data_IF_438093580582
#
_entry.id   IF_438093580582
#
_cell.length_a   1.000
_cell.length_b   1.000
_cell.length_c   1.000
_cell.angle_alpha   90.00
_cell.angle_beta   90.00
_cell.angle_gamma   90.00
#
_symmetry.space_group_name_H-M   'P 1'
#
loop_
_entity.id
_entity.type
_entity.pdbx_description
1 polymer ?
#
# COMPACT_ATOMS: atom_id res chain seq x y z
N UNK A 1 -7.62 55.86 -17.51
CA UNK A 1 -6.79 55.66 -16.63
C UNK A 1 -7.34 55.90 -15.29
N UNK A 2 -7.98 54.50 -14.92
CA UNK A 2 -8.42 53.93 -13.86
C UNK A 2 -6.98 53.26 -13.35
N UNK A 3 -6.82 53.13 -11.90
CA UNK A 3 -6.30 52.01 -10.98
C UNK A 3 -6.60 51.35 -10.23
N UNK A 4 -7.25 50.38 -10.68
CA UNK A 4 -7.51 49.32 -9.53
C UNK A 4 -6.43 48.39 -9.37
N UNK A 5 -5.37 48.54 -9.17
CA UNK A 5 -4.49 47.45 -8.36
C UNK A 5 -5.33 46.80 -7.31
N UNK A 6 -4.66 45.38 -7.26
CA UNK A 6 -5.07 44.27 -6.11
C UNK A 6 -6.23 43.46 -6.42
N UNK A 7 -5.83 42.69 -7.08
CA UNK A 7 -6.93 40.75 -6.52
C UNK A 7 -5.25 40.17 -7.02
N UNK A 8 -4.19 40.36 -6.42
CA UNK A 8 -2.93 39.61 -5.82
C UNK A 8 -4.21 37.97 -5.63
N UNK A 9 -4.36 36.95 -7.10
CA UNK A 9 -5.05 35.80 -6.65
C UNK A 9 -3.32 35.04 -6.62
N UNK A 10 -2.93 35.46 -5.51
CA UNK A 10 -2.04 34.44 -4.60
C UNK A 10 -3.08 33.43 -4.17
N UNK A 11 -3.15 32.06 -6.00
CA UNK A 11 -3.09 30.80 -5.64
C UNK A 11 -2.22 30.45 -4.16
N UNK A 12 -2.60 30.52 -3.10
CA UNK A 12 -2.33 29.72 -1.92
C UNK A 12 -1.67 28.40 -2.09
N UNK A 13 -1.18 28.04 -3.37
CA UNK A 13 -0.63 26.29 -3.53
C UNK A 13 0.20 26.14 -1.82
N UNK A 14 -0.90 24.99 -1.42
CA UNK A 14 -0.71 24.88 -0.32
C UNK A 14 0.24 23.57 -0.32
N UNK A 15 1.15 23.65 -1.25
CA UNK A 15 2.45 22.15 -1.26
C UNK A 15 2.32 21.39 0.22
N UNK A 16 1.81 21.66 1.12
CA UNK A 16 2.48 20.61 1.84
C UNK A 16 1.70 19.59 3.25
N UNK A 17 0.29 19.63 2.35
CA UNK A 17 -0.27 18.24 2.72
C UNK A 17 -0.13 17.10 2.46
N UNK A 18 0.09 17.30 0.70
CA UNK A 18 -0.12 15.56 0.38
C UNK A 18 1.74 15.22 0.19
N UNK A 19 2.51 15.87 0.65
CA UNK A 19 4.15 15.04 1.35
C UNK A 19 4.19 14.47 2.12
N UNK A 20 3.20 15.33 3.25
CA UNK A 20 3.40 14.44 4.66
C UNK A 20 2.76 13.06 4.42
N UNK A 21 1.63 12.74 4.17
CA UNK A 21 0.97 11.52 3.53
C UNK A 21 1.83 10.04 3.22
N UNK A 22 2.54 11.09 1.90
CA UNK A 22 3.21 9.78 1.58
C UNK A 22 4.92 9.61 1.98
N UNK A 23 4.97 10.79 3.34
CA UNK A 23 6.23 10.52 4.08
C UNK A 23 6.02 9.87 5.00
N UNK A 24 4.58 9.91 6.05
CA UNK A 24 4.17 8.67 6.84
C UNK A 24 3.87 7.07 6.01
N UNK A 25 3.74 7.49 5.14
CA UNK A 25 3.50 6.05 4.25
C UNK A 25 4.75 5.17 4.29
N UNK A 26 5.59 5.83 3.82
CA UNK A 26 7.18 5.49 3.82
C UNK A 26 7.64 4.64 4.95
N UNK A 27 7.66 5.87 6.20
CA UNK A 27 7.89 5.59 7.24
C UNK A 27 7.13 4.58 7.90
N UNK A 28 6.10 4.26 7.87
CA UNK A 28 4.79 3.03 8.40
C UNK A 28 5.51 2.06 7.47
N UNK A 29 6.05 1.86 6.10
CA UNK A 29 6.28 0.78 5.59
C UNK A 29 8.16 0.27 6.09
N UNK A 30 8.65 1.33 6.24
CA UNK A 30 10.25 0.95 6.42
C UNK A 30 9.66 0.75 7.99
N UNK A 31 9.17 0.90 8.75
CA UNK A 31 8.96 0.14 10.76
C UNK A 31 8.52 -1.10 10.08
N UNK A 32 7.30 -1.32 9.50
CA UNK A 32 6.93 -2.68 9.07
C UNK A 32 8.12 -3.72 8.15
N UNK A 33 9.08 -3.12 7.41
CA UNK A 33 9.99 -3.98 6.91
C UNK A 33 10.79 -4.15 8.16
N UNK A 34 11.26 -3.38 8.67
CA UNK A 34 12.73 -3.42 10.05
C UNK A 34 11.69 -4.43 10.75
N UNK A 35 10.59 -4.09 11.50
CA UNK A 35 10.12 -5.87 12.21
C UNK A 35 9.92 -7.01 11.63
N UNK A 36 9.64 -6.97 10.37
CA UNK A 36 9.85 -8.03 9.30
C UNK A 36 11.25 -8.63 9.81
N UNK A 37 12.33 -8.01 9.21
CA UNK A 37 13.63 -8.38 9.11
C UNK A 37 14.17 -8.76 10.74
N UNK A 38 13.65 -7.67 11.73
CA UNK A 38 14.20 -7.99 13.01
C UNK A 38 13.34 -9.13 13.62
N UNK A 39 12.44 -10.01 13.45
CA UNK A 39 11.74 -10.91 13.78
C UNK A 39 12.64 -12.11 13.52
N UNK A 40 13.05 -12.18 11.95
CA UNK A 40 13.83 -13.37 11.27
C UNK A 40 15.34 -13.28 12.10
N UNK A 41 15.75 -12.37 11.80
CA UNK A 41 17.52 -12.24 12.72
C UNK A 41 17.44 -12.70 14.13
N UNK A 42 16.40 -12.55 14.66
CA UNK A 42 16.48 -12.77 16.55
C UNK A 42 16.29 -13.78 16.24
N UNK A 43 15.82 -14.57 15.45
CA UNK A 43 15.49 -16.38 15.38
C UNK A 43 14.26 -16.43 15.88
N UNK A 44 13.12 -15.62 16.53
CA UNK A 44 12.41 -15.80 17.57
C UNK A 44 11.59 -16.94 17.06
N UNK A 45 11.43 -17.37 15.98
CA UNK A 45 10.35 -17.96 14.94
C UNK A 45 11.30 -19.17 14.19
N UNK A 46 11.00 -20.45 14.67
CA UNK A 46 11.98 -21.54 13.80
C UNK A 46 10.93 -22.67 12.97
N UNK A 47 11.44 -22.24 11.61
CA UNK A 47 10.69 -23.49 10.79
C UNK A 47 9.33 -22.75 10.23
N UNK A 48 8.45 -23.59 10.07
CA UNK A 48 7.06 -23.24 9.68
C UNK A 48 6.34 -22.09 10.16
N UNK A 49 6.30 -22.03 11.33
CA UNK A 49 6.02 -21.09 12.10
C UNK A 49 6.73 -19.34 11.25
N UNK A 50 7.92 -19.17 11.63
CA UNK A 50 8.59 -18.16 10.95
C UNK A 50 7.90 -18.12 9.15
N UNK A 51 7.81 -18.95 8.53
CA UNK A 51 7.00 -18.53 7.09
C UNK A 51 5.47 -18.45 7.55
N UNK A 52 4.72 -18.24 8.43
CA UNK A 52 3.49 -17.99 8.52
C UNK A 52 3.53 -16.82 9.22
N UNK A 53 4.15 -16.80 10.12
CA UNK A 53 4.34 -14.60 10.89
C UNK A 53 5.05 -13.86 9.12
N UNK A 54 5.92 -14.12 8.69
CA UNK A 54 6.85 -13.26 7.24
C UNK A 54 5.30 -13.50 6.48
N UNK A 55 5.01 -14.44 5.95
CA UNK A 55 3.41 -14.24 5.05
C UNK A 55 2.36 -13.51 5.22
N UNK A 56 2.43 -13.36 6.62
CA UNK A 56 1.26 -12.53 7.28
C UNK A 56 1.67 -10.81 6.99
N UNK A 57 2.76 -10.81 7.58
CA UNK A 57 3.65 -9.32 7.28
C UNK A 57 4.09 -8.88 5.73
N UNK A 58 4.31 -9.77 5.06
CA UNK A 58 3.72 -9.65 3.79
C UNK A 58 2.96 -9.21 3.27
N UNK A 59 1.59 -9.71 3.39
CA UNK A 59 0.56 -9.12 3.35
C UNK A 59 0.09 -8.18 3.70
N UNK A 60 0.23 -7.80 5.13
CA UNK A 60 -0.27 -6.06 5.53
C UNK A 60 0.81 -5.34 4.52
N UNK A 61 2.22 -5.81 4.59
CA UNK A 61 3.01 -4.96 3.70
C UNK A 61 2.42 -4.71 2.30
N UNK A 62 1.40 -5.45 1.25
CA UNK A 62 1.11 -4.96 0.18
C UNK A 62 -0.27 -4.05 0.47
N UNK A 63 -0.69 -4.40 1.71
CA UNK A 63 -1.96 -3.27 1.47
C UNK A 63 -1.76 -1.82 2.17
N UNK A 64 -0.06 -1.34 2.74
CA UNK A 64 0.30 -0.59 3.47
C UNK A 64 0.84 0.02 2.35
N UNK A 65 1.72 -0.83 0.95
CA UNK A 65 2.31 -0.22 -0.09
C UNK A 65 0.87 0.10 -0.94
N UNK A 66 -0.16 -0.72 -1.06
CA UNK A 66 -1.38 -0.20 -2.34
C UNK A 66 -2.06 1.31 -1.26
N UNK A 67 -2.23 0.95 0.09
CA UNK A 67 -2.93 2.47 1.00
C UNK A 67 -1.67 3.51 0.51
N UNK A 68 -0.32 3.87 0.53
CA UNK A 68 0.30 5.10 0.43
C UNK A 68 1.16 5.43 -0.46
N UNK A 69 1.13 3.99 -1.71
CA UNK A 69 1.78 4.82 -2.57
C UNK A 69 0.83 4.68 -3.70
N UNK A 70 -0.62 4.56 -4.10
CA UNK A 70 -1.43 4.68 -4.50
C UNK A 70 -2.17 5.47 -4.33
N UNK A 71 -1.80 6.53 -3.26
CA UNK A 71 -2.13 7.89 -3.05
C UNK A 71 -3.91 7.96 -3.05
N UNK A 72 -4.34 6.94 -2.31
CA UNK A 72 -6.02 7.38 -1.89
C UNK A 72 -6.06 8.21 -1.11
N UNK A 73 -6.28 9.44 -1.92
CA UNK A 73 -6.22 10.82 -1.31
C UNK A 73 -8.51 10.80 -0.57
N UNK A 74 -8.42 10.52 0.60
CA UNK A 74 -9.99 10.76 0.97
C UNK A 74 -10.54 11.91 0.55
N UNK A 75 -10.09 12.54 -0.13
CA UNK A 75 -10.87 13.94 -0.51
C UNK A 75 -12.21 13.35 -1.40
N UNK A 76 -13.41 14.49 -1.15
CA UNK A 76 -14.75 14.00 -1.83
C UNK A 76 -14.47 14.18 -3.20
N UNK A 77 -13.41 14.17 -3.86
CA UNK A 77 -12.93 14.38 -5.52
C UNK A 77 -13.07 13.21 -6.59
N UNK A 78 -11.82 12.07 -5.60
CA UNK A 78 -11.60 11.52 -6.58
C UNK A 78 -11.84 10.12 -5.90
N UNK A 79 -13.14 9.84 -5.51
CA UNK A 79 -14.20 8.56 -5.06
C UNK A 79 -13.70 7.71 -6.13
N UNK A 80 -14.41 8.21 -7.63
CA UNK A 80 -14.05 7.28 -8.65
C UNK A 80 -13.08 6.76 -8.76
N UNK A 81 -11.53 7.51 -8.65
CA UNK A 81 -10.38 6.84 -9.55
C UNK A 81 -9.98 5.69 -7.90
N UNK A 82 -10.39 5.83 -6.38
CA UNK A 82 -10.56 5.41 -5.55
C UNK A 82 -11.28 3.90 -5.62
N UNK A 83 -12.26 3.58 -6.73
CA UNK A 83 -13.21 2.49 -6.61
C UNK A 83 -12.67 1.93 -7.91
N UNK A 84 -11.56 2.54 -8.96
CA UNK A 84 -10.88 1.68 -10.20
C UNK A 84 -9.38 1.17 -9.68
N UNK A 85 -9.15 1.79 -8.24
CA UNK A 85 -7.89 1.35 -7.89
C UNK A 85 -8.25 -0.16 -6.95
N UNK A 86 -9.36 -0.05 -6.22
CA UNK A 86 -9.95 -0.97 -5.50
C UNK A 86 -10.04 -2.09 -6.35
N UNK A 87 -11.15 -1.87 -7.00
CA UNK A 87 -11.47 -2.72 -8.09
C UNK A 87 -10.05 -3.53 -8.88
N UNK A 88 -9.23 -3.26 -9.54
CA UNK A 88 -8.12 -4.00 -10.02
C UNK A 88 -7.13 -4.18 -9.04
N UNK A 89 -7.26 -4.27 -8.00
CA UNK A 89 -6.38 -4.63 -6.52
C UNK A 89 -7.23 -5.69 -6.33
N UNK A 90 -8.49 -5.82 -5.86
CA UNK A 90 -9.40 -7.16 -6.03
C UNK A 90 -9.28 -7.88 -7.09
N UNK A 91 -9.11 -7.63 -8.16
CA UNK A 91 -8.74 -9.00 -9.81
C UNK A 91 -7.14 -9.35 -8.83
N UNK A 92 -6.57 -8.57 -8.94
CA UNK A 92 -5.14 -9.24 -8.52
C UNK A 92 -5.24 -9.61 -7.34
N UNK A 93 -5.56 -9.61 -6.41
CA UNK A 93 -5.59 -10.38 -5.48
C UNK A 93 -6.11 -11.95 -5.81
N UNK A 94 -7.27 -11.82 -6.79
CA UNK A 94 -8.08 -13.07 -7.03
C UNK A 94 -6.91 -13.79 -8.39
N UNK A 95 -6.41 -13.02 -8.58
CA UNK A 95 -5.34 -13.73 -10.06
C UNK A 95 -4.23 -14.59 -8.87
N UNK A 96 -3.73 -13.93 -7.97
CA UNK A 96 -2.90 -14.44 -6.85
C UNK A 96 -3.10 -15.66 -6.62
N UNK A 97 -4.01 -15.64 -5.45
CA UNK A 97 -4.40 -16.65 -4.45
C UNK A 97 -4.95 -17.65 -5.38
N UNK A 98 -5.85 -17.61 -7.21
CA UNK A 98 -6.31 -18.06 -7.61
C UNK A 98 -5.05 -19.33 -8.39
N UNK A 99 -3.90 -18.87 -9.21
CA UNK A 99 -2.28 -19.20 -8.61
C UNK A 99 -1.67 -19.83 -7.99
N UNK A 100 -1.85 -19.63 -6.58
CA UNK A 100 -1.36 -20.43 -6.14
C UNK A 100 -2.24 -21.49 -5.62
N UNK A 101 -3.32 -21.07 -5.94
CA UNK A 101 -4.47 -22.09 -5.45
C UNK A 101 -4.39 -23.22 -6.44
N UNK A 102 -4.65 -22.82 -7.88
CA UNK A 102 -4.46 -23.89 -9.27
C UNK A 102 -2.87 -24.61 -9.21
N UNK A 103 -1.81 -24.19 -8.62
CA UNK A 103 -0.40 -24.76 -8.81
C UNK A 103 -0.27 -25.35 -7.38
N UNK A 104 -1.01 -25.37 -6.25
CA UNK A 104 -1.04 -26.33 -5.11
C UNK A 104 -2.06 -27.64 -5.49
N UNK A 105 -3.36 -27.02 -6.19
CA UNK A 105 -4.30 -28.33 -6.58
C UNK A 105 -3.33 -29.33 -7.61
N UNK A 106 -2.76 -28.65 -8.39
CA UNK A 106 -1.85 -29.54 -9.82
C UNK A 106 -0.84 -30.58 -9.71
N UNK A 107 -0.02 -29.87 -8.63
CA UNK A 107 1.15 -30.29 -7.81
C UNK A 107 0.05 -31.63 -7.02
N UNK A 108 -0.69 -31.75 -6.10
CA UNK A 108 -1.42 -32.61 -5.68
C UNK A 108 -2.00 -33.49 -6.52
N UNK A 109 -2.04 -33.40 -7.38
CA UNK A 109 -2.70 -34.29 -8.43
C UNK A 109 -1.62 -35.22 -9.68
N UNK A 110 -0.04 -34.20 -9.65
CA UNK A 110 0.38 -34.98 -10.28
C UNK A 110 1.77 -35.56 -9.96
N UNK A 111 1.57 -35.75 -8.07
CA UNK A 111 2.55 -36.57 -6.94
C UNK A 111 1.55 -37.51 -7.11
#
# INVERSE_FOLDING_TARGET
MNPETSSSNTVQAQPGNEQRSYCIGLVLALVLTLIAFGLVWLKIVTGTQALAVLGFLALVQVVVHLRFFLHIDLGKSHRDDLMLILFTSLILLLIVAGTIWILWDQHARMM
#
